data_IF_027991504249
#
_entry.id   IF_027991504249
#
_cell.length_a   1.000
_cell.length_b   1.000
_cell.length_c   1.000
_cell.angle_alpha   90.00
_cell.angle_beta   90.00
_cell.angle_gamma   90.00
#
_symmetry.space_group_name_H-M   'P 1'
#
loop_
_entity.id
_entity.type
_entity.pdbx_description
1 polymer ?
#
# COMPACT_ATOMS: atom_id res chain seq x y z
N UNK A 1 0.74 5.68 -7.88
CA UNK A 1 1.46 4.37 -8.46
C UNK A 1 2.86 5.04 -8.56
N UNK A 2 3.99 4.71 -8.59
CA UNK A 2 5.01 4.94 -9.05
C UNK A 2 6.52 4.08 -9.03
N UNK A 3 6.72 3.90 -10.35
CA UNK A 3 7.92 3.36 -10.55
C UNK A 3 9.05 3.59 -10.93
N UNK A 4 10.13 3.12 -10.56
CA UNK A 4 11.47 3.43 -10.97
C UNK A 4 12.35 2.58 -10.80
N UNK A 5 12.91 1.90 -12.55
CA UNK A 5 13.36 0.16 -12.66
C UNK A 5 12.56 -0.47 -11.68
N UNK A 6 13.41 -1.54 -10.72
CA UNK A 6 12.34 -2.57 -10.34
C UNK A 6 11.87 -2.21 -9.13
N UNK A 7 11.60 -0.82 -8.77
CA UNK A 7 11.48 -0.38 -7.39
C UNK A 7 10.22 0.36 -7.45
N UNK A 8 9.12 -0.10 -6.72
CA UNK A 8 7.73 0.63 -7.01
C UNK A 8 7.28 1.08 -5.41
N UNK A 9 6.62 1.95 -5.80
CA UNK A 9 5.97 3.30 -4.28
C UNK A 9 4.89 2.94 -4.92
N UNK A 10 3.54 2.89 -3.72
CA UNK A 10 2.27 3.33 -3.46
C UNK A 10 2.13 4.69 -2.45
N UNK A 11 0.88 5.13 -2.70
CA UNK A 11 0.40 6.06 -2.28
C UNK A 11 -0.94 5.86 -2.24
N UNK A 12 -1.65 5.36 -1.81
CA UNK A 12 -2.97 4.92 -1.20
C UNK A 12 -4.00 5.66 -0.07
N UNK A 13 -5.20 5.63 -0.26
CA UNK A 13 -5.74 6.71 0.65
C UNK A 13 -7.26 5.74 0.85
N UNK A 14 -7.79 6.52 1.68
CA UNK A 14 -9.07 5.79 2.30
C UNK A 14 -9.58 4.04 2.39
N UNK A 15 -8.89 3.70 2.65
CA UNK A 15 -9.01 2.16 2.24
C UNK A 15 -9.06 1.49 3.49
N UNK A 16 -9.51 -0.31 3.05
CA UNK A 16 -9.69 -1.21 4.59
C UNK A 16 -8.97 -2.27 3.41
N UNK A 17 -8.49 -3.02 4.80
CA UNK A 17 -7.44 -3.86 4.76
C UNK A 17 -7.70 -5.04 5.59
N UNK A 18 -7.98 -6.31 4.88
CA UNK A 18 -8.24 -7.42 5.89
C UNK A 18 -6.66 -8.24 6.09
N UNK A 19 -6.07 -8.07 6.91
CA UNK A 19 -4.54 -8.65 7.12
C UNK A 19 -5.10 -10.13 8.33
N UNK A 20 -4.58 -11.26 8.06
CA UNK A 20 -4.67 -12.22 9.20
C UNK A 20 -5.94 -12.84 9.96
N UNK A 21 -7.61 -12.11 9.11
CA UNK A 21 -8.51 -11.74 9.55
C UNK A 21 -8.91 -10.69 10.42
N UNK A 22 -7.88 -9.77 10.54
CA UNK A 22 -8.30 -8.57 11.12
C UNK A 22 -8.28 -7.46 10.23
N UNK A 23 -9.86 -6.91 10.49
CA UNK A 23 -9.89 -5.66 9.50
C UNK A 23 -9.20 -4.16 10.03
N UNK A 24 -8.52 -3.65 9.17
CA UNK A 24 -7.98 -2.39 9.10
C UNK A 24 -8.88 -1.23 8.57
N UNK A 25 -8.38 -0.11 8.94
CA UNK A 25 -8.77 1.12 7.92
C UNK A 25 -7.71 2.30 8.18
N UNK A 26 -7.39 2.51 7.19
CA UNK A 26 -6.71 3.51 6.44
C UNK A 26 -6.96 4.82 6.26
N UNK A 27 -6.88 6.25 6.31
CA UNK A 27 -7.01 7.43 5.47
C UNK A 27 -6.13 7.35 4.46
N UNK A 28 -4.21 7.12 4.67
CA UNK A 28 -3.56 6.95 3.84
C UNK A 28 -2.10 6.12 4.01
N UNK A 29 -2.11 5.52 3.04
CA UNK A 29 -1.54 4.11 3.49
C UNK A 29 -0.17 3.96 2.43
N UNK A 30 1.20 4.12 2.90
CA UNK A 30 2.15 4.16 1.69
C UNK A 30 2.74 2.73 1.55
N UNK A 31 3.64 2.41 0.40
CA UNK A 31 4.14 1.15 0.30
C UNK A 31 5.82 1.30 -0.30
N UNK A 32 6.22 0.45 -0.43
CA UNK A 32 7.69 0.16 -1.15
C UNK A 32 7.54 -1.37 -1.23
N UNK A 33 8.29 -1.53 -2.45
CA UNK A 33 8.26 -2.92 -3.22
C UNK A 33 9.32 -3.15 -4.14
N UNK A 34 10.20 -4.23 -4.03
CA UNK A 34 11.08 -4.66 -5.66
C UNK A 34 10.52 -5.18 -6.41
N UNK A 35 10.68 -5.31 -7.68
CA UNK A 35 9.92 -6.71 -8.69
C UNK A 35 11.45 -7.44 -8.69
#
# INVERSE_FOLDING_TARGET
ITRSRNKWKFYLKDGIMNLSGKDYVFQKATGDAEW
#
